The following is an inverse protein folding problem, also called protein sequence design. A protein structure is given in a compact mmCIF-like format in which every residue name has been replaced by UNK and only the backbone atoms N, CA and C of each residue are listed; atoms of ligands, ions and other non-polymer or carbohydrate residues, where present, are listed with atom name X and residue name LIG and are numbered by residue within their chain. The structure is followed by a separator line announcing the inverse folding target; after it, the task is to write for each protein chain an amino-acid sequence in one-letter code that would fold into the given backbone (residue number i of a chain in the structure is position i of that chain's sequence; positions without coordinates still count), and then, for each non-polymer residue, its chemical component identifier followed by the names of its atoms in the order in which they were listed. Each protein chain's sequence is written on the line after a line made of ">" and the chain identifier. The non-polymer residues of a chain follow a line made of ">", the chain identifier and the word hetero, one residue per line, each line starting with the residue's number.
data_IF_588603298800
#
_entry.id   IF_588603298800
#
_cell.length_a   1.000
_cell.length_b   1.000
_cell.length_c   1.000
_cell.angle_alpha   90.00
_cell.angle_beta   90.00
_cell.angle_gamma   90.00
#
_symmetry.space_group_name_H-M   'P 1'
#
loop_
_entity.id
_entity.type
_entity.pdbx_description
1 polymer ?
#
# COMPACT_ATOMS: atom_id res chain seq x y z
N UNK A 1 -12.11 13.04 -31.87
CA UNK A 1 -11.74 12.23 -30.63
C UNK A 1 -11.85 11.23 -30.56
N UNK A 2 -10.87 9.97 -31.38
CA UNK A 2 -11.34 8.71 -31.07
C UNK A 2 -11.20 8.06 -29.65
N UNK A 3 -12.36 7.69 -29.28
CA UNK A 3 -12.41 6.72 -27.76
C UNK A 3 -11.70 5.41 -28.05
N UNK A 4 -10.55 5.74 -26.79
CA UNK A 4 -9.62 4.57 -26.32
C UNK A 4 -10.55 4.05 -25.48
N UNK A 5 -10.69 2.37 -25.80
CA UNK A 5 -11.33 1.31 -24.58
C UNK A 5 -10.28 1.21 -23.56
N UNK A 6 -10.80 0.98 -22.20
CA UNK A 6 -9.93 1.10 -21.00
C UNK A 6 -9.11 -0.07 -21.03
N UNK A 7 -9.41 -0.73 -21.55
CA UNK A 7 -8.71 -2.31 -21.67
C UNK A 7 -8.66 -2.76 -23.14
N UNK A 8 -7.83 -3.30 -23.27
CA UNK A 8 -7.58 -4.46 -24.77
C UNK A 8 -7.63 -5.81 -24.68
N UNK A 9 -8.13 -6.67 -25.30
CA UNK A 9 -8.39 -8.01 -25.13
C UNK A 9 -7.70 -8.85 -26.11
N UNK A 10 -6.85 -9.89 -26.50
CA UNK A 10 -6.07 -10.29 -27.12
C UNK A 10 -6.11 -12.17 -26.97
N UNK A 11 -5.78 -13.01 -27.89
CA UNK A 11 -6.10 -14.47 -27.99
C UNK A 11 -4.69 -14.41 -27.03
N UNK A 12 -4.64 -15.56 -26.33
CA UNK A 12 -3.05 -16.22 -26.53
C UNK A 12 -3.93 -17.86 -26.67
N UNK A 13 -2.97 -18.67 -27.54
CA UNK A 13 -2.55 -20.09 -27.34
C UNK A 13 -1.82 -20.52 -26.65
N UNK A 14 -2.86 -21.67 -26.03
CA UNK A 14 -2.23 -22.33 -24.39
C UNK A 14 -1.56 -23.75 -25.24
N UNK A 15 -0.24 -23.73 -24.43
CA UNK A 15 0.14 -25.18 -24.71
C UNK A 15 -0.74 -26.68 -24.88
N UNK A 16 -2.05 -26.78 -24.86
CA UNK A 16 -3.67 -27.67 -24.61
C UNK A 16 -4.15 -27.54 -26.05
N UNK A 17 -3.17 -26.17 -26.63
CA UNK A 17 -4.10 -25.90 -28.45
C UNK A 17 -5.49 -25.39 -28.07
N UNK A 18 -5.75 -25.10 -26.64
CA UNK A 18 -6.93 -23.97 -26.58
C UNK A 18 -6.74 -22.66 -26.65
N UNK A 19 -7.73 -22.08 -27.24
CA UNK A 19 -7.29 -20.28 -27.13
C UNK A 19 -8.31 -19.52 -26.11
N UNK A 20 -7.22 -18.99 -25.23
CA UNK A 20 -8.13 -18.07 -24.24
C UNK A 20 -7.30 -16.45 -24.35
N UNK A 21 -9.10 -15.97 -23.62
CA UNK A 21 -8.64 -14.68 -24.22
C UNK A 21 -8.16 -13.90 -22.72
N UNK A 22 -6.95 -13.11 -23.02
CA UNK A 22 -6.11 -12.14 -22.07
C UNK A 22 -6.74 -10.79 -21.90
N UNK A 23 -6.84 -10.22 -20.97
CA UNK A 23 -6.80 -8.73 -20.99
C UNK A 23 -5.85 -7.91 -20.38
N UNK A 24 -5.73 -6.42 -20.70
CA UNK A 24 -4.36 -6.04 -20.38
C UNK A 24 -4.99 -4.44 -20.34
N UNK A 25 -4.68 -4.13 -19.25
CA UNK A 25 -5.11 -2.54 -18.94
C UNK A 25 -3.40 -1.82 -18.71
N UNK A 26 -4.37 -0.28 -18.52
CA UNK A 26 -3.32 0.83 -17.82
C UNK A 26 -3.18 0.70 -16.32
N UNK A 27 -1.92 1.40 -15.94
CA UNK A 27 -2.22 1.81 -14.96
C UNK A 27 -2.17 3.39 -15.09
N UNK A 28 -2.14 4.18 -14.21
CA UNK A 28 -2.15 5.72 -13.79
C UNK A 28 -1.19 6.23 -14.32
N UNK A 29 0.29 6.11 -14.22
CA UNK A 29 1.24 6.18 -14.82
C UNK A 29 1.09 6.12 -16.65
N UNK A 30 0.14 5.51 -17.30
CA UNK A 30 -0.36 5.34 -18.90
C UNK A 30 0.41 4.52 -19.20
N UNK A 31 1.25 3.33 -18.43
CA UNK A 31 1.96 2.18 -18.19
C UNK A 31 1.05 0.58 -18.56
N UNK A 32 1.21 -0.31 -19.54
CA UNK A 32 0.24 -1.26 -19.81
C UNK A 32 0.99 -2.09 -18.69
N UNK A 33 -0.30 -2.85 -17.80
CA UNK A 33 0.16 -4.13 -17.27
C UNK A 33 0.36 -5.29 -17.33
N UNK A 34 0.40 -6.35 -16.09
CA UNK A 34 0.95 -7.57 -16.62
C UNK A 34 -0.98 -8.22 -17.65
N UNK A 35 -0.94 -9.09 -18.58
CA UNK A 35 -2.06 -9.44 -18.47
C UNK A 35 -2.29 -10.42 -18.03
N UNK A 36 -4.20 -10.48 -17.88
CA UNK A 36 -4.55 -10.91 -16.81
C UNK A 36 -5.78 -12.06 -17.57
N UNK A 37 -5.71 -13.54 -17.17
CA UNK A 37 -7.20 -14.03 -17.97
C UNK A 37 -8.00 -14.24 -17.37
N UNK A 38 -8.95 -14.07 -18.58
CA UNK A 38 -10.54 -13.91 -18.27
C UNK A 38 -11.29 -15.01 -18.43
N UNK A 39 -10.07 -16.39 -18.34
CA UNK A 39 -10.91 -17.60 -18.69
C UNK A 39 -12.16 -18.25 -19.80
N UNK A 40 -11.71 -17.16 -20.33
CA UNK A 40 -13.18 -17.55 -21.40
C UNK A 40 -12.21 -17.58 -23.07
N UNK A 41 -13.16 -18.35 -23.51
CA UNK A 41 -13.13 -18.91 -25.20
C UNK A 41 -13.35 -18.51 -26.36
N UNK A 42 -14.49 -17.38 -26.35
CA UNK A 42 -14.96 -16.09 -27.03
C UNK A 42 -14.58 -14.79 -26.76
N UNK A 43 -14.26 -14.10 -27.52
CA UNK A 43 -14.02 -13.06 -27.91
C UNK A 43 -14.97 -11.67 -26.97
N UNK A 44 -16.32 -11.94 -27.13
CA UNK A 44 -17.69 -11.54 -27.10
C UNK A 44 -17.50 -11.97 -25.29
N UNK A 45 -17.29 -13.46 -24.52
CA UNK A 45 -17.32 -13.02 -23.47
C UNK A 45 -16.43 -12.57 -22.28
N UNK A 46 -15.57 -12.82 -23.24
CA UNK A 46 -14.24 -11.86 -22.68
C UNK A 46 -14.38 -10.24 -22.61
N UNK A 47 -14.83 -9.80 -23.62
CA UNK A 47 -15.32 -8.60 -23.41
C UNK A 47 -16.82 -8.50 -22.82
N UNK A 48 -17.44 -9.04 -22.64
CA UNK A 48 -18.65 -8.62 -21.60
C UNK A 48 -18.04 -8.88 -19.99
N UNK A 49 -17.17 -10.08 -19.70
CA UNK A 49 -16.66 -9.81 -18.16
C UNK A 49 -15.68 -8.76 -17.82
N UNK A 50 -14.89 -8.41 -18.71
CA UNK A 50 -13.94 -7.21 -18.46
C UNK A 50 -14.84 -5.79 -18.19
N UNK A 51 -15.78 -5.66 -19.19
CA UNK A 51 -16.86 -4.78 -18.90
C UNK A 51 -17.47 -5.01 -17.55
N UNK A 52 -17.72 -6.27 -17.11
CA UNK A 52 -18.03 -6.02 -15.50
C UNK A 52 -17.07 -5.80 -14.61
N UNK A 53 -16.25 -6.22 -14.95
CA UNK A 53 -15.23 -5.85 -13.71
C UNK A 53 -14.80 -3.89 -13.99
N UNK A 54 -14.97 -3.44 -14.68
CA UNK A 54 -15.27 -1.81 -14.94
C UNK A 54 -15.83 -1.44 -14.27
N UNK A 55 -17.30 -2.48 -14.35
CA UNK A 55 -18.23 -1.57 -13.76
C UNK A 55 -18.00 -1.55 -11.89
N UNK A 56 -17.04 -2.58 -12.00
CA UNK A 56 -16.90 -3.04 -10.28
C UNK A 56 -15.41 -1.94 -9.93
N UNK A 57 -15.31 -1.42 -10.64
CA UNK A 57 -13.35 -0.79 -10.49
C UNK A 57 -12.52 -1.90 -10.52
N UNK A 58 -12.87 -3.14 -10.64
CA UNK A 58 -12.15 -4.46 -10.40
C UNK A 58 -11.29 -4.74 -11.27
N UNK A 59 -11.26 -4.17 -12.44
CA UNK A 59 -10.12 -4.20 -13.82
C UNK A 59 -8.60 -4.98 -13.27
N UNK A 60 -8.18 -4.09 -11.98
CA UNK A 60 -6.95 -4.62 -11.86
C UNK A 60 -6.73 -5.09 -10.70
N UNK A 61 -6.03 -6.12 -10.52
CA UNK A 61 -6.30 -7.06 -9.15
C UNK A 61 -5.97 -7.30 -7.97
N UNK A 62 -5.32 -5.78 -7.41
CA UNK A 62 -4.54 -5.15 -6.35
C UNK A 62 -5.54 -4.43 -5.50
N UNK A 63 -6.29 -4.51 -5.43
CA UNK A 63 -7.03 -3.83 -4.07
C UNK A 63 -6.10 -2.93 -2.75
N UNK A 64 -5.55 -4.08 -2.23
CA UNK A 64 -4.63 -3.52 -1.18
C UNK A 64 -3.64 -2.48 -1.92
N UNK A 65 -2.65 -2.71 -2.74
CA UNK A 65 -1.93 -1.56 -3.28
C UNK A 65 -2.55 -0.39 -3.77
N UNK A 66 -3.88 -0.58 -3.63
CA UNK A 66 -4.93 1.04 -4.30
C UNK A 66 -4.72 1.88 -2.92
N UNK A 67 -5.32 1.16 -1.51
CA UNK A 67 -5.56 1.92 -0.53
C UNK A 67 -4.29 2.88 -0.03
N UNK A 68 -4.93 4.46 0.62
CA UNK A 68 -3.88 5.16 0.62
C UNK A 68 -3.44 4.65 1.68
N UNK A 69 -2.33 5.16 2.64
CA UNK A 69 -1.70 5.01 3.81
C UNK A 69 -2.38 5.77 4.81
N UNK A 70 -3.32 6.88 4.50
CA UNK A 70 -4.09 7.40 5.13
C UNK A 70 -5.39 6.84 5.90
N UNK A 71 -5.51 5.92 4.73
CA UNK A 71 -6.88 4.98 4.84
C UNK A 71 -6.62 3.54 6.04
N UNK A 72 -5.13 3.27 5.49
CA UNK A 72 -4.77 2.23 5.98
C UNK A 72 -4.34 2.09 7.61
N UNK A 73 -3.92 3.70 8.08
CA UNK A 73 -3.44 3.49 9.41
C UNK A 73 -4.47 4.07 10.15
N UNK A 74 -5.57 3.70 9.81
CA UNK A 74 -7.21 4.41 10.58
C UNK A 74 -6.65 3.07 11.44
N UNK A 75 -6.78 3.42 12.88
CA UNK A 75 -7.27 2.65 14.03
C UNK A 75 -6.18 2.00 14.36
N UNK A 76 -4.89 2.19 13.72
CA UNK A 76 -3.60 1.25 14.08
C UNK A 76 -3.23 1.39 15.46
N UNK A 77 -3.25 2.22 16.02
CA UNK A 77 -3.05 2.52 17.30
C UNK A 77 -4.13 2.23 18.30
N UNK A 78 -5.66 1.86 17.82
CA UNK A 78 -6.47 1.94 18.64
C UNK A 78 -6.26 0.17 20.06
N UNK A 79 -6.69 0.62 20.72
CA UNK A 79 -6.15 -0.55 22.01
C UNK A 79 -7.27 -1.22 21.61
N UNK A 80 -8.54 -1.77 21.04
CA UNK A 80 -9.54 -2.10 20.79
C UNK A 80 -9.40 -3.06 19.33
N UNK A 81 -9.34 -2.12 18.41
CA UNK A 81 -9.52 -2.37 16.72
C UNK A 81 -8.21 -2.91 16.45
N UNK A 82 -6.78 -2.90 17.32
CA UNK A 82 -5.58 -3.36 16.52
C UNK A 82 -5.22 -4.52 16.97
N UNK A 83 -4.84 -5.62 16.17
CA UNK A 83 -4.27 -6.92 16.63
C UNK A 83 -2.94 -6.56 17.38
N UNK A 84 -2.24 -5.91 16.45
CA UNK A 84 -0.81 -5.48 17.12
C UNK A 84 -0.77 -5.25 18.32
N UNK A 85 -1.70 -3.55 18.75
CA UNK A 85 -1.72 -3.36 20.01
C UNK A 85 -2.34 -4.88 21.58
N UNK A 86 -3.23 -5.01 20.66
CA UNK A 86 -3.58 -6.71 21.73
C UNK A 86 -2.82 -7.30 21.64
N UNK A 87 -1.90 -8.26 21.05
CA UNK A 87 -1.00 -8.86 20.91
C UNK A 87 0.20 -8.72 22.25
N UNK A 88 0.54 -7.13 21.70
CA UNK A 88 1.31 -6.68 22.21
C UNK A 88 1.00 -6.92 23.78
N UNK A 89 -0.18 -6.81 24.03
CA UNK A 89 -0.68 -6.34 25.21
C UNK A 89 -0.68 -7.68 26.16
N UNK A 90 -1.06 -8.87 25.30
CA UNK A 90 -1.23 -10.24 25.80
C UNK A 90 0.95 -10.32 26.52
N UNK A 91 1.49 -9.92 25.59
CA UNK A 91 2.99 -9.73 26.28
C UNK A 91 3.70 -9.28 27.32
N UNK A 92 3.27 -7.86 27.85
CA UNK A 92 3.36 -7.20 28.63
C UNK A 92 2.33 -5.85 28.45
N UNK A 93 1.78 -4.90 29.71
CA UNK A 93 1.93 -3.69 29.85
C UNK A 93 2.04 -2.73 29.22
N UNK A 94 1.37 -2.58 27.95
CA UNK A 94 1.27 -0.92 27.20
C UNK A 94 0.57 -0.18 27.68
N UNK A 95 1.74 1.02 28.40
CA UNK A 95 0.90 1.99 28.95
C UNK A 95 0.20 2.82 27.83
N UNK A 96 -0.64 3.19 28.73
CA UNK A 96 -1.62 4.17 26.95
C UNK A 96 -0.89 5.69 26.86
N UNK A 97 0.06 5.73 27.95
CA UNK A 97 0.69 7.67 27.50
C UNK A 97 1.54 6.87 25.91
N UNK A 98 1.71 5.80 26.07
CA UNK A 98 3.00 5.47 24.85
C UNK A 98 1.57 5.22 23.95
N UNK A 99 0.69 5.09 23.50
CA UNK A 99 -0.51 4.69 22.66
C UNK A 99 -0.36 5.87 22.39
N UNK A 100 -1.05 7.39 23.05
CA UNK A 100 -0.76 8.65 22.80
C UNK A 100 0.37 9.24 22.19
N UNK A 101 1.49 9.46 22.44
CA UNK A 101 2.45 9.24 21.77
C UNK A 101 2.68 8.78 20.59
N UNK A 102 2.33 7.20 20.25
CA UNK A 102 2.56 7.15 18.71
C UNK A 102 1.56 7.23 17.79
N UNK A 103 0.27 7.42 18.25
CA UNK A 103 -0.92 8.01 17.28
C UNK A 103 -0.82 9.78 17.26
N UNK A 104 0.10 10.61 18.15
CA UNK A 104 0.22 12.24 17.95
C UNK A 104 2.01 12.16 16.84
N UNK A 105 2.88 10.80 16.73
CA UNK A 105 3.52 10.67 16.30
C UNK A 105 3.58 10.27 14.68
N UNK A 106 2.28 9.53 14.42
CA UNK A 106 1.20 9.57 13.21
C UNK A 106 0.66 10.60 12.29
N UNK A 107 0.43 11.13 13.53
CA UNK A 107 -0.94 12.58 12.70
C UNK A 107 0.44 13.03 12.06
N UNK A 108 1.30 13.89 12.98
CA UNK A 108 2.31 15.04 12.72
C UNK A 108 3.60 14.73 12.15
N UNK A 109 3.70 13.64 11.43
CA UNK A 109 5.07 13.25 11.03
C UNK A 109 4.71 12.29 10.24
N UNK A 110 4.02 11.20 10.34
CA UNK A 110 3.95 10.66 9.20
C UNK A 110 2.94 10.71 8.31
N UNK A 111 1.60 10.96 8.35
CA UNK A 111 0.60 11.27 7.55
C UNK A 111 0.71 12.20 6.95
N UNK A 112 1.68 13.75 7.17
CA UNK A 112 1.64 14.80 6.26
C UNK A 112 2.63 14.38 5.01
N UNK A 113 3.22 12.99 5.58
CA UNK A 113 4.56 12.77 3.96
C UNK A 113 3.81 11.69 3.28
N UNK A 114 3.61 10.81 4.04
CA UNK A 114 2.70 9.25 3.28
C UNK A 114 1.11 9.06 3.45
N UNK A 115 0.75 10.20 4.01
CA UNK A 115 -1.13 9.47 4.10
C UNK A 115 -1.61 9.64 2.60
N UNK A 116 -1.47 10.66 1.54
CA UNK A 116 -1.50 10.55 0.34
C UNK A 116 -0.91 9.53 -0.75
N UNK A 117 0.03 9.06 -0.14
CA UNK A 117 0.85 7.98 -0.90
C UNK A 117 0.00 6.86 -0.63
N UNK A 118 0.12 5.65 -1.95
CA UNK A 118 -0.78 4.47 -1.85
C UNK A 118 0.71 3.41 -1.19
N UNK A 119 -0.07 2.33 -0.45
CA UNK A 119 0.92 1.25 0.45
C UNK A 119 1.84 1.18 -0.75
N UNK A 120 1.58 0.56 -1.67
CA UNK A 120 2.66 -0.13 -3.24
C UNK A 120 3.27 0.89 -3.36
N UNK A 121 3.00 2.10 -3.53
CA UNK A 121 3.86 3.66 -4.27
C UNK A 121 5.19 3.74 -2.73
N UNK A 122 4.43 3.30 -1.82
CA UNK A 122 5.83 3.86 -0.63
C UNK A 122 7.01 2.98 -0.62
N UNK A 123 8.11 2.99 -1.40
CA UNK A 123 9.73 2.71 -1.29
C UNK A 123 10.16 2.58 0.23
N UNK A 124 11.17 1.72 0.01
CA UNK A 124 12.14 1.66 1.18
C UNK A 124 13.39 3.11 0.75
N UNK A 125 12.80 3.53 0.10
CA UNK A 125 13.90 4.83 -0.67
C UNK A 125 13.26 6.16 0.11
N UNK A 126 12.09 6.03 -0.08
CA UNK A 126 11.12 6.75 0.37
C UNK A 126 11.15 6.90 1.80
N UNK A 127 10.64 5.86 2.75
CA UNK A 127 11.05 6.11 4.24
C UNK A 127 12.57 6.49 4.72
N UNK A 128 13.80 6.32 4.23
CA UNK A 128 14.86 6.47 4.53
C UNK A 128 15.54 8.07 4.21
N UNK A 129 14.84 8.35 2.67
CA UNK A 129 14.79 9.69 2.72
C UNK A 129 14.24 11.11 3.85
N UNK A 130 12.62 10.54 4.04
CA UNK A 130 11.97 10.78 4.91
C UNK A 130 13.16 11.39 6.30
N UNK A 131 13.26 9.76 6.49
CA UNK A 131 14.39 9.75 7.79
C UNK A 131 15.65 10.82 8.04
N UNK A 132 16.40 10.97 7.03
CA UNK A 132 17.36 11.84 6.78
C UNK A 132 16.77 13.49 6.72
N UNK A 133 15.77 13.27 6.47
CA UNK A 133 15.32 14.96 6.19
C UNK A 133 14.33 15.36 7.62
N UNK A 134 13.71 14.56 8.35
CA UNK A 134 13.77 14.77 10.06
C UNK A 134 14.70 14.85 11.01
N UNK A 135 16.02 14.30 10.91
CA UNK A 135 17.21 14.26 11.26
C UNK A 135 17.53 15.90 11.13
N UNK A 136 17.96 16.21 9.58
CA UNK A 136 18.35 17.35 9.52
C UNK A 136 17.27 18.57 9.94
N UNK A 137 15.98 18.12 9.93
CA UNK A 137 15.13 19.57 10.80
C UNK A 137 15.60 19.43 11.78
N UNK A 138 15.63 18.07 13.00
CA UNK A 138 16.24 18.55 14.19
C UNK A 138 17.90 18.91 14.57
N UNK A 139 18.57 18.85 13.56
CA UNK A 139 20.15 19.20 13.80
C UNK A 139 20.10 20.77 13.74
N UNK A 140 18.96 21.51 13.09
CA UNK A 140 19.26 22.87 12.56
C UNK A 140 18.43 23.43 14.17
N UNK A 141 17.75 23.37 14.63
CA UNK A 141 17.07 23.61 15.52
C UNK A 141 17.30 23.94 17.52
N UNK A 142 18.76 22.75 17.72
CA UNK A 142 19.03 22.94 18.96
C UNK A 142 20.51 21.89 18.46
N UNK A 143 21.40 23.50 18.70
CA UNK A 143 23.22 22.73 18.73
C UNK A 143 23.79 22.00 19.31
N UNK A 144 22.44 21.07 20.19
CA UNK A 144 22.89 19.94 20.72
C UNK A 144 22.02 19.14 19.91
N UNK A 145 22.53 17.67 19.16
CA UNK A 145 21.41 16.29 19.06
C UNK A 145 20.56 16.30 20.42
N UNK A 146 19.37 17.12 20.23
CA UNK A 146 18.34 15.78 20.95
C UNK A 146 17.96 14.86 20.60
N UNK A 147 18.73 13.93 20.64
CA UNK A 147 18.44 11.79 20.55
C UNK A 147 19.85 11.84 21.24
N UNK A 148 19.87 12.30 22.05
CA UNK A 148 20.79 11.96 23.81
C UNK A 148 19.94 10.80 24.13
N UNK A 149 19.62 9.77 23.07
CA UNK A 149 18.12 8.32 22.99
C UNK A 149 17.82 8.66 22.02
N UNK A 150 18.91 7.20 21.17
CA UNK A 150 18.05 6.39 20.39
C UNK A 150 16.72 6.34 20.76
N UNK A 151 15.55 6.60 19.90
CA UNK A 151 14.42 6.24 19.79
C UNK A 151 14.19 5.33 18.58
N UNK A 152 15.22 4.04 18.40
CA UNK A 152 14.59 3.11 17.93
C UNK A 152 12.80 3.26 17.70
N UNK A 153 12.21 3.75 18.81
CA UNK A 153 10.84 3.24 18.75
C UNK A 153 10.07 4.69 17.57
N UNK A 154 10.39 5.02 17.20
CA UNK A 154 10.22 5.92 16.10
C UNK A 154 10.27 5.29 14.77
N UNK A 155 11.64 5.13 14.73
CA UNK A 155 11.46 4.30 13.17
C UNK A 155 10.55 2.95 13.41
N UNK A 156 11.35 2.21 14.68
CA UNK A 156 10.39 1.02 14.80
C UNK A 156 8.65 0.75 14.26
N UNK A 157 8.13 2.34 14.98
CA UNK A 157 6.81 2.16 14.79
C UNK A 157 6.19 2.84 13.19
N UNK A 158 7.16 3.21 12.80
CA UNK A 158 7.37 3.06 11.18
C UNK A 158 7.51 2.09 9.92
N UNK A 159 8.74 1.44 10.15
CA UNK A 159 9.39 0.67 9.95
C UNK A 159 8.58 -0.54 10.42
N UNK A 160 7.90 -0.91 11.41
CA UNK A 160 6.56 -1.98 12.19
C UNK A 160 5.38 -1.75 11.00
N UNK A 161 4.83 -0.50 11.08
CA UNK A 161 3.60 0.14 10.38
C UNK A 161 4.13 -0.60 9.06
N UNK A 162 4.97 0.54 8.14
CA UNK A 162 5.76 -0.11 6.82
C UNK A 162 5.75 -1.52 6.57
N UNK A 163 6.31 -2.17 6.97
CA UNK A 163 7.07 -3.46 6.97
C UNK A 163 5.70 -4.52 7.06
N UNK A 164 4.56 -4.24 7.90
CA UNK A 164 3.25 -5.24 8.08
C UNK A 164 2.10 -4.47 7.07
N UNK A 165 2.44 -3.48 6.73
CA UNK A 165 1.46 -2.76 5.34
C UNK A 165 2.32 -3.91 3.96
N UNK A 166 3.51 -3.91 3.92
CA UNK A 166 4.58 -4.22 3.23
C UNK A 166 4.34 -5.92 2.85
N UNK A 167 4.62 -6.52 4.31
CA UNK A 167 4.03 -8.04 3.96
C UNK A 167 3.04 -8.37 3.93
N UNK A 168 1.87 -7.51 4.42
CA UNK A 168 0.43 -7.79 3.78
C UNK A 168 -0.23 -7.56 2.51
N UNK A 169 0.73 -6.77 2.00
CA UNK A 169 0.20 -6.68 -0.14
C UNK A 169 1.40 -7.92 -0.78
N UNK A 170 2.18 -7.96 0.15
CA UNK A 170 3.09 -8.96 -0.59
C UNK A 170 2.48 -11.07 -0.44
N UNK A 171 2.01 -10.90 0.17
CA UNK A 171 1.67 -12.55 0.96
C UNK A 171 0.25 -12.86 -0.01
N UNK A 172 -0.56 -11.78 -0.92
CA UNK A 172 -1.53 -12.97 -1.88
C UNK A 172 -0.57 -12.95 -3.15
N UNK A 173 -0.53 -14.46 -3.40
CA UNK A 173 -0.43 -14.79 -4.76
C UNK A 173 -1.06 -14.36 -5.97
#
# INVERSE_FOLDING_TARGET
>A
MRYREPFTVFPRKMRSGKVVWYYQTYNESGRRMTALSTGQVTKSAARAYCRKLDKADDLIPNRAGRMKFSEYSVNWWDDEKCEYVQYRRRGGSINQNYLRSQIHHLNNYILPQFGTMRLKEITRYDVENWVGKLQAMISKKTGRPLICGTNPRFGESLIRICFSAWEKTNQNP
#
